data_IF_010897513355
#
_entry.id   IF_010897513355
#
_cell.length_a   1.000
_cell.length_b   1.000
_cell.length_c   1.000
_cell.angle_alpha   90.00
_cell.angle_beta   90.00
_cell.angle_gamma   90.00
#
_symmetry.space_group_name_H-M   'P 1'
#
loop_
_entity.id
_entity.type
_entity.pdbx_description
1 polymer ?
#
# COMPACT_ATOMS: atom_id res chain seq x y z
N UNK A 1 -6.42 -7.82 -11.72
CA UNK A 1 -6.37 -8.31 -10.38
C UNK A 1 -7.71 -7.20 -9.73
N UNK A 2 -7.12 -8.14 -8.45
CA UNK A 2 -8.04 -7.60 -7.44
C UNK A 2 -7.71 -6.90 -6.19
N UNK A 3 -8.24 -6.11 -5.36
CA UNK A 3 -7.39 -5.08 -4.11
C UNK A 3 -7.00 -6.02 -3.10
N UNK A 4 -7.39 -7.66 -2.94
CA UNK A 4 -6.81 -8.83 -2.23
C UNK A 4 -5.34 -8.83 -2.99
N UNK A 5 -4.94 -9.29 -4.32
CA UNK A 5 -3.91 -9.52 -4.97
C UNK A 5 -2.89 -8.61 -5.37
N UNK A 6 -3.65 -7.28 -5.10
CA UNK A 6 -2.50 -5.91 -4.99
C UNK A 6 -2.11 -6.08 -3.87
N UNK A 7 -3.21 -5.99 -2.53
CA UNK A 7 -2.22 -6.29 -1.09
C UNK A 7 -1.22 -7.55 -1.09
N UNK A 8 -1.74 -8.42 -1.44
CA UNK A 8 -0.25 -9.76 -1.27
C UNK A 8 0.48 -9.54 -2.46
N UNK A 9 0.80 -8.26 -3.28
CA UNK A 9 2.05 -8.07 -3.83
C UNK A 9 2.62 -6.97 -3.04
N UNK A 10 2.39 -6.09 -2.10
CA UNK A 10 2.77 -5.30 -0.73
C UNK A 10 2.69 -6.05 -0.01
N UNK A 11 2.19 -7.37 0.52
CA UNK A 11 3.02 -7.86 1.65
C UNK A 11 4.23 -8.79 1.26
N UNK A 12 4.20 -9.17 -0.07
CA UNK A 12 5.05 -9.92 -0.57
C UNK A 12 6.06 -9.35 -0.47
N UNK A 13 6.69 -7.93 -1.35
CA UNK A 13 7.19 -6.81 -1.26
C UNK A 13 7.74 -6.62 -0.01
N UNK A 14 7.12 -6.45 0.90
CA UNK A 14 7.76 -6.20 2.52
C UNK A 14 8.16 -7.27 2.91
N UNK A 15 7.48 -8.55 2.85
CA UNK A 15 7.87 -9.58 3.46
C UNK A 15 9.30 -9.89 3.07
N UNK A 16 9.49 -10.11 1.85
CA UNK A 16 10.63 -10.89 0.90
C UNK A 16 11.75 -9.61 0.59
N UNK A 17 11.79 -8.08 1.34
CA UNK A 17 12.86 -6.96 0.19
C UNK A 17 12.42 -6.88 -1.01
N UNK A 18 11.85 -7.67 -2.05
CA UNK A 18 11.75 -7.62 -3.10
C UNK A 18 10.90 -7.04 -4.31
N UNK A 19 11.55 -5.71 -4.58
CA UNK A 19 10.99 -4.70 -5.31
C UNK A 19 9.78 -5.52 -6.38
N UNK A 20 10.29 -6.88 -6.92
CA UNK A 20 9.59 -7.13 -8.24
C UNK A 20 8.83 -7.30 -7.67
N UNK A 21 7.82 -7.91 -6.91
CA UNK A 21 6.57 -8.29 -6.36
C UNK A 21 5.81 -7.17 -6.78
N UNK A 22 5.35 -6.06 -6.47
CA UNK A 22 4.99 -4.70 -6.33
C UNK A 22 5.52 -4.25 -7.37
N UNK A 23 6.55 -3.66 -7.88
CA UNK A 23 7.15 -2.99 -9.05
C UNK A 23 6.44 -3.88 -10.59
N UNK A 24 6.52 -4.76 -10.36
CA UNK A 24 5.96 -4.90 -11.82
C UNK A 24 4.43 -4.85 -12.40
N UNK A 25 3.38 -4.43 -11.17
CA UNK A 25 2.22 -4.31 -11.26
C UNK A 25 1.67 -2.82 -11.06
N UNK A 26 3.14 -1.72 -11.30
CA UNK A 26 2.63 -0.19 -10.91
C UNK A 26 2.76 0.40 -12.26
N UNK A 27 1.59 1.31 -12.43
CA UNK A 27 2.05 2.14 -13.97
C UNK A 27 3.26 3.15 -13.67
N UNK A 28 3.54 3.62 -14.94
CA UNK A 28 4.51 4.46 -14.93
C UNK A 28 4.49 5.87 -14.44
N UNK A 29 3.34 5.87 -14.23
CA UNK A 29 2.68 7.21 -13.91
C UNK A 29 1.93 7.13 -12.35
N UNK A 30 2.44 6.25 -11.73
CA UNK A 30 1.59 5.95 -10.21
C UNK A 30 2.56 6.27 -9.09
N UNK A 31 1.36 7.10 -8.24
CA UNK A 31 1.44 7.85 -7.40
C UNK A 31 0.91 7.71 -5.48
N UNK A 32 1.82 7.30 -5.20
CA UNK A 32 1.37 6.85 -3.58
C UNK A 32 1.11 8.10 -2.99
N UNK A 33 -0.04 8.21 -2.04
CA UNK A 33 -0.14 9.14 -1.47
C UNK A 33 -0.56 9.06 0.48
N UNK A 34 0.30 9.31 1.09
CA UNK A 34 -0.70 9.74 2.39
C UNK A 34 -1.37 10.57 2.65
N UNK A 35 -2.63 10.71 3.37
CA UNK A 35 -3.40 12.16 3.85
C UNK A 35 -3.57 12.17 5.34
N UNK A 36 -3.97 13.86 5.37
CA UNK A 36 -3.44 13.96 6.68
C UNK A 36 -2.79 14.67 6.83
N UNK A 37 -2.55 14.43 8.29
CA UNK A 37 -1.67 15.92 9.01
C UNK A 37 -0.03 15.29 8.45
N UNK A 38 -0.17 13.99 7.87
CA UNK A 38 1.42 13.35 7.27
C UNK A 38 1.45 13.72 5.87
N UNK A 39 1.06 14.73 5.39
CA UNK A 39 0.29 14.14 3.58
C UNK A 39 1.77 14.99 3.21
N UNK A 40 1.86 13.14 2.31
CA UNK A 40 3.57 12.87 1.41
C UNK A 40 3.09 12.60 0.07
N UNK A 41 3.40 12.73 -0.68
CA UNK A 41 3.68 12.13 -2.17
C UNK A 41 4.86 11.41 -2.27
N UNK A 42 4.49 10.04 -2.89
CA UNK A 42 6.29 9.13 -3.33
C UNK A 42 5.35 8.55 -5.39
N UNK A 43 6.58 9.02 -5.75
CA UNK A 43 6.58 8.08 -7.06
C UNK A 43 6.75 6.43 -6.73
N UNK A 44 6.75 5.69 -7.84
CA UNK A 44 6.87 4.52 -8.23
C UNK A 44 7.97 3.97 -7.25
N UNK A 45 9.14 4.59 -7.45
CA UNK A 45 10.98 4.13 -7.10
C UNK A 45 11.14 4.71 -5.73
N UNK A 46 10.90 5.88 -5.41
CA UNK A 46 10.65 6.11 -3.91
C UNK A 46 10.05 5.34 -2.60
N UNK A 47 8.76 4.84 -3.23
CA UNK A 47 7.66 4.24 -3.01
C UNK A 47 8.11 2.69 -2.56
N UNK A 48 8.52 2.27 -3.47
CA UNK A 48 9.20 0.85 -3.75
C UNK A 48 10.59 0.60 -2.79
N UNK A 49 11.14 1.61 -2.74
CA UNK A 49 12.45 1.64 -2.08
C UNK A 49 12.12 2.15 -0.76
N UNK A 50 11.42 2.65 -0.12
CA UNK A 50 10.64 2.88 1.27
C UNK A 50 10.11 0.88 1.55
N UNK A 51 8.98 0.42 0.74
CA UNK A 51 9.21 -0.64 0.95
C UNK A 51 9.96 -2.24 1.34
N UNK A 52 11.19 -1.36 0.84
CA UNK A 52 12.22 -2.83 0.42
C UNK A 52 13.66 -1.88 1.87
N UNK A 53 12.51 -0.98 2.89
CA UNK A 53 13.89 -0.39 3.54
C UNK A 53 13.64 -1.07 4.50
N UNK A 54 14.74 -1.01 6.05
CA UNK A 54 14.66 -1.58 7.46
C UNK A 54 13.47 -1.00 7.90
N UNK A 55 13.27 0.22 7.71
CA UNK A 55 12.15 0.86 8.12
C UNK A 55 10.55 0.59 7.58
N UNK A 56 10.59 -0.35 7.06
CA UNK A 56 9.09 -0.97 6.15
C UNK A 56 8.14 -1.61 7.48
N UNK A 57 7.17 -1.19 7.43
CA UNK A 57 5.92 -2.48 8.09
C UNK A 57 5.49 -3.58 7.76
N UNK A 58 4.37 -3.99 8.44
CA UNK A 58 4.58 -5.23 7.91
C UNK A 58 2.96 -4.87 8.05
N UNK A 59 2.11 -5.30 7.36
CA UNK A 59 0.05 -5.56 7.32
C UNK A 59 -0.13 -7.03 7.25
N UNK A 60 -1.41 -6.31 7.79
CA UNK A 60 -1.57 -7.30 8.81
C UNK A 60 -4.01 -6.97 8.48
N UNK A 61 -4.29 -8.01 8.82
CA UNK A 61 -5.92 -7.85 9.08
C UNK A 61 -6.54 -7.11 8.01
N UNK A 62 -6.61 -7.38 6.67
CA UNK A 62 -6.79 -6.97 5.46
C UNK A 62 -8.79 -6.87 5.48
N UNK A 63 -9.13 -5.62 5.38
CA UNK A 63 -10.81 -6.25 5.13
C UNK A 63 -11.18 -5.04 4.25
N UNK A 64 -11.17 -5.74 2.76
CA UNK A 64 -11.77 -4.86 1.71
C UNK A 64 -13.00 -4.81 1.73
N UNK A 65 -13.58 -3.59 1.75
CA UNK A 65 -15.00 -2.76 1.44
C UNK A 65 -15.54 -2.70 0.23
N UNK A 66 -14.45 -2.47 -0.67
CA UNK A 66 -14.90 -1.86 -2.15
C UNK A 66 -14.34 -2.49 -2.75
N UNK A 67 -14.23 -2.83 -4.07
CA UNK A 67 -14.07 -3.75 -5.14
C UNK A 67 -14.52 -3.94 -6.29
N UNK A 68 -14.48 -2.95 -7.61
CA UNK A 68 -15.13 -2.53 -8.64
C UNK A 68 -15.39 -2.09 -9.63
N UNK A 69 -14.88 -1.75 -10.94
CA UNK A 69 -14.84 -1.14 -11.61
C UNK A 69 -13.18 -0.36 -12.20
N UNK A 70 -11.80 -1.25 -11.39
CA UNK A 70 -10.49 -0.41 -11.38
C UNK A 70 -10.73 0.69 -10.22
N UNK A 71 -11.74 0.37 -9.40
CA UNK A 71 -11.57 0.87 -8.08
C UNK A 71 -11.59 0.11 -6.74
N UNK A 72 -10.75 0.05 -5.72
CA UNK A 72 -10.80 -0.21 -4.01
C UNK A 72 -10.57 0.50 -3.25
N UNK A 73 -11.56 0.24 -1.97
CA UNK A 73 -10.79 0.93 -0.97
C UNK A 73 -11.31 -0.09 0.22
N UNK A 74 -10.71 -0.10 1.60
CA UNK A 74 -10.73 -0.70 2.30
C UNK A 74 -10.16 -0.55 4.03
N UNK A 75 -9.99 -1.20 4.79
CA UNK A 75 -8.91 -1.13 5.80
C UNK A 75 -7.64 -2.11 6.35
N UNK A 76 -6.57 -1.81 6.99
CA UNK A 76 -5.85 -3.17 7.11
C UNK A 76 -4.82 -2.25 8.50
N UNK A 77 -4.29 -3.36 9.06
CA UNK A 77 -3.29 -2.86 10.04
C UNK A 77 -2.15 -2.54 9.67
N UNK A 78 -1.22 -1.86 10.51
CA UNK A 78 0.59 -1.48 9.73
C UNK A 78 1.05 -1.60 11.23
N UNK A 79 2.03 -2.67 10.88
CA UNK A 79 2.55 -2.36 12.46
C UNK A 79 4.02 -1.79 12.04
N UNK A 80 4.34 -1.22 12.37
CA UNK A 80 5.87 -0.43 12.35
C UNK A 80 7.57 -1.45 13.24
N UNK A 81 8.50 -1.43 12.55
CA UNK A 81 9.76 -1.88 12.90
C UNK A 81 9.82 -1.26 14.12
N UNK A 82 9.73 0.11 15.13
CA UNK A 82 9.09 0.35 16.64
C UNK A 82 8.27 -0.49 17.35
N UNK A 83 7.48 -0.90 16.68
CA UNK A 83 6.12 -1.55 17.00
C UNK A 83 5.06 -0.95 17.77
N UNK A 84 5.04 0.39 16.75
CA UNK A 84 4.01 1.31 16.96
C UNK A 84 2.93 0.67 15.54
N UNK A 85 1.61 0.65 15.90
CA UNK A 85 0.58 0.11 15.42
C UNK A 85 -0.44 1.11 14.87
N UNK A 86 -0.64 0.84 13.27
CA UNK A 86 -1.79 1.57 13.10
C UNK A 86 -2.76 1.23 12.12
N UNK A 87 -4.00 1.70 12.48
CA UNK A 87 -5.30 1.75 11.77
C UNK A 87 -5.26 2.19 10.12
N UNK A 88 -4.77 1.49 9.20
CA UNK A 88 -5.18 2.14 7.89
C UNK A 88 -5.88 1.98 7.36
N UNK A 89 -6.31 3.18 6.50
CA UNK A 89 -7.49 3.44 5.59
C UNK A 89 -7.22 3.73 3.92
N UNK A 90 -7.12 2.57 3.32
CA UNK A 90 -6.93 2.63 1.71
C UNK A 90 -7.70 3.15 0.65
N UNK A 91 -7.21 3.64 -0.18
CA UNK A 91 -8.06 4.01 -1.55
C UNK A 91 -7.13 3.30 -2.55
N UNK A 92 -7.96 2.69 -3.51
CA UNK A 92 -6.98 2.62 -4.39
C UNK A 92 -7.72 2.53 -6.05
N UNK A 93 -7.17 2.58 -7.21
CA UNK A 93 -7.32 3.03 -8.40
C UNK A 93 -6.43 1.98 -9.46
N UNK A 94 -6.78 0.99 -10.42
CA UNK A 94 -6.39 -0.08 -11.18
C UNK A 94 -6.71 -0.42 -12.31
N UNK A 95 -6.18 -0.56 -13.28
CA UNK A 95 -6.72 -1.60 -14.29
C UNK A 95 -6.43 -3.17 -14.28
N UNK A 96 -6.33 -3.37 -15.55
CA UNK A 96 -6.77 -5.40 -15.59
C UNK A 96 -5.19 -5.72 -15.42
N UNK A 97 -3.95 -4.51 -15.57
CA UNK A 97 -2.61 -4.70 -14.58
C UNK A 97 -1.86 -4.34 -14.12
N UNK A 98 -2.40 -3.16 -13.75
CA UNK A 98 -1.57 -1.87 -13.52
C UNK A 98 -2.67 -1.08 -12.15
N UNK A 99 -1.03 -0.92 -11.04
CA UNK A 99 -1.70 -0.23 -10.53
C UNK A 99 -1.83 1.29 -10.50
N UNK A 100 -2.12 2.26 -10.40
CA UNK A 100 -2.28 3.64 -10.63
C UNK A 100 -2.26 4.47 -10.09
N UNK A 101 -3.02 4.41 -8.71
CA UNK A 101 -2.99 5.31 -7.29
C UNK A 101 -2.80 4.87 -6.21
N UNK A 102 -2.48 4.72 -4.96
CA UNK A 102 -2.85 3.99 -3.98
C UNK A 102 -2.56 5.37 -3.09
N UNK A 103 -4.03 5.60 -2.05
CA UNK A 103 -3.89 6.92 -0.92
C UNK A 103 -4.25 6.05 0.24
N UNK A 104 -3.91 6.74 1.26
CA UNK A 104 -3.74 5.69 2.44
C UNK A 104 -4.00 7.28 3.78
N UNK A 105 -4.73 6.70 4.49
CA UNK A 105 -5.13 7.45 5.90
C UNK A 105 -4.24 7.15 7.09
N UNK A 106 -4.06 7.59 7.60
CA UNK A 106 -3.17 6.60 9.06
C UNK A 106 -3.67 7.39 10.48
N UNK A 107 -4.08 6.33 11.39
CA UNK A 107 -5.25 6.13 12.29
C UNK A 107 -3.72 5.61 13.52
N UNK A 108 -3.11 6.36 14.38
CA UNK A 108 -2.27 5.81 15.61
C UNK A 108 -3.47 4.40 16.35
N UNK A 109 -3.26 3.47 16.78
CA UNK A 109 -3.44 2.66 17.82
C UNK A 109 -3.34 3.09 19.08
N UNK A 110 -3.86 3.11 19.99
CA UNK A 110 -3.03 3.48 21.47
C UNK A 110 -3.23 2.35 22.68
#
# INVERSE_FOLDING_TARGET
>A
MNAIDILNCWDETLRTNNRNALGQHLAPDFAFQMLGQNAMEQTSDEHLDWCTSDESPQIDNIDVRYDSDGICSGVHTATMVDGSVFDVMFFGRYDDSRIEHWSVLLSPRA
#
